data_IF_793883424036
#
_entry.id   IF_793883424036
#
_cell.length_a   1.000
_cell.length_b   1.000
_cell.length_c   1.000
_cell.angle_alpha   90.00
_cell.angle_beta   90.00
_cell.angle_gamma   90.00
#
_symmetry.space_group_name_H-M   'P 1'
#
loop_
_entity.id
_entity.type
_entity.pdbx_description
1 polymer ?
#
# COMPACT_ATOMS: atom_id res chain seq x y z
N UNK A 1 -9.84 29.29 24.87
CA UNK A 1 -8.47 28.34 24.53
C UNK A 1 -8.48 27.18 23.97
N UNK A 2 -8.14 26.92 22.46
CA UNK A 2 -8.48 25.97 22.22
C UNK A 2 -6.94 24.88 22.03
N UNK A 3 -6.96 23.72 23.47
CA UNK A 3 -5.74 23.09 23.42
C UNK A 3 -5.18 22.54 22.34
N UNK A 4 -3.98 22.36 21.06
CA UNK A 4 -4.05 22.03 20.04
C UNK A 4 -4.16 20.30 20.65
N UNK A 5 -4.52 20.05 19.48
CA UNK A 5 -4.67 18.33 19.90
C UNK A 5 -3.42 17.12 20.20
N UNK A 6 -1.83 17.79 19.79
CA UNK A 6 -1.05 17.28 19.69
C UNK A 6 0.05 17.56 21.08
N UNK A 7 -0.46 18.30 21.70
CA UNK A 7 0.27 18.65 23.02
C UNK A 7 0.29 17.63 24.11
N UNK A 8 1.20 16.67 24.65
CA UNK A 8 1.40 15.99 25.58
C UNK A 8 1.20 16.51 26.74
N UNK A 9 0.97 15.28 27.60
CA UNK A 9 0.74 15.50 29.44
C UNK A 9 1.91 16.28 30.45
N UNK A 10 3.04 16.07 29.63
CA UNK A 10 4.46 16.85 29.66
C UNK A 10 4.29 18.23 29.61
N UNK A 11 3.85 18.53 28.51
CA UNK A 11 3.78 19.57 27.83
C UNK A 11 4.49 20.21 26.30
N UNK A 12 4.59 18.35 25.95
CA UNK A 12 6.00 18.27 24.73
C UNK A 12 5.11 18.86 23.60
N UNK A 13 5.36 19.91 22.66
CA UNK A 13 5.13 19.66 21.14
C UNK A 13 5.83 18.95 20.29
N UNK A 14 4.94 18.47 19.46
CA UNK A 14 6.04 17.55 18.21
C UNK A 14 6.13 18.99 17.71
N UNK A 15 5.20 20.07 17.11
CA UNK A 15 5.50 20.50 15.98
C UNK A 15 6.53 21.92 16.27
N UNK A 16 6.99 22.06 17.94
CA UNK A 16 8.05 22.93 18.19
C UNK A 16 9.71 22.11 18.20
N UNK A 17 10.30 22.85 18.22
CA UNK A 17 12.20 22.57 18.18
C UNK A 17 12.24 21.46 19.37
N UNK A 18 12.34 20.64 19.65
CA UNK A 18 12.76 19.55 20.48
C UNK A 18 14.41 19.68 21.09
N UNK A 19 14.93 21.01 20.74
CA UNK A 19 15.98 21.11 21.89
C UNK A 19 15.01 21.61 23.21
N UNK A 20 16.13 21.87 24.37
CA UNK A 20 15.57 22.64 25.57
C UNK A 20 16.19 24.01 25.81
N UNK A 21 15.23 24.57 26.63
CA UNK A 21 15.88 26.09 26.72
C UNK A 21 16.94 25.73 28.13
N UNK A 22 18.34 26.21 28.27
CA UNK A 22 18.90 26.54 29.49
C UNK A 22 18.26 27.24 30.30
N UNK A 23 17.82 28.17 30.18
CA UNK A 23 17.52 28.94 31.43
C UNK A 23 16.25 28.72 32.22
N UNK A 24 15.65 27.93 31.37
CA UNK A 24 14.05 27.59 32.03
C UNK A 24 14.09 26.14 31.71
N UNK A 25 14.65 25.17 31.05
CA UNK A 25 14.84 23.64 31.46
C UNK A 25 13.55 23.41 30.35
N UNK A 26 12.95 23.85 29.84
CA UNK A 26 11.35 23.95 29.13
C UNK A 26 11.89 23.23 27.71
N UNK A 27 11.04 22.55 27.24
CA UNK A 27 11.27 22.58 25.46
C UNK A 27 11.31 24.14 25.12
N UNK A 28 12.06 24.04 24.09
CA UNK A 28 12.04 25.51 22.98
C UNK A 28 10.43 25.61 22.32
N UNK A 29 10.31 26.74 22.44
CA UNK A 29 8.84 26.97 21.99
C UNK A 29 9.14 27.62 20.26
N UNK A 30 10.64 27.88 19.85
CA UNK A 30 10.35 28.08 18.44
C UNK A 30 10.04 27.06 17.32
N UNK A 31 9.48 27.25 16.72
CA UNK A 31 9.49 26.56 15.38
C UNK A 31 10.96 25.63 14.73
N UNK A 32 10.48 24.83 14.47
CA UNK A 32 12.45 23.99 13.68
C UNK A 32 12.35 24.50 12.59
N UNK A 33 13.38 24.55 11.91
CA UNK A 33 13.76 25.01 10.37
C UNK A 33 13.20 23.83 9.89
N UNK A 34 12.68 24.24 8.80
CA UNK A 34 12.13 23.38 7.91
C UNK A 34 13.42 21.79 7.15
N UNK A 35 12.43 20.89 7.45
CA UNK A 35 13.47 19.61 7.02
C UNK A 35 13.96 19.21 8.07
N UNK A 36 14.70 20.04 9.47
CA UNK A 36 14.87 19.39 10.58
C UNK A 36 14.07 19.31 12.07
N UNK A 37 13.96 19.18 13.00
CA UNK A 37 13.70 19.03 14.28
C UNK A 37 13.96 19.89 15.57
N UNK A 38 14.58 20.93 15.30
CA UNK A 38 15.38 21.84 15.96
C UNK A 38 15.56 22.98 15.18
N UNK A 39 15.16 24.68 15.92
CA UNK A 39 15.01 25.53 15.36
C UNK A 39 16.77 26.41 15.25
N UNK A 40 16.86 27.17 14.66
CA UNK A 40 18.03 28.07 14.26
C UNK A 40 18.77 28.44 15.58
N UNK A 41 18.80 28.11 16.83
CA UNK A 41 19.33 28.82 18.53
C UNK A 41 19.73 27.25 18.59
N UNK A 42 18.64 26.26 18.18
CA UNK A 42 19.36 25.10 18.85
C UNK A 42 20.03 24.31 17.92
N UNK A 43 20.86 24.50 16.79
CA UNK A 43 21.52 24.40 16.29
C UNK A 43 20.88 23.91 14.55
N UNK A 44 20.08 24.62 14.08
CA UNK A 44 19.39 24.29 12.54
C UNK A 44 20.18 25.77 12.07
N UNK A 45 20.73 26.11 12.30
CA UNK A 45 21.86 27.20 11.60
C UNK A 45 23.12 26.58 11.13
N UNK A 46 23.54 25.70 11.54
CA UNK A 46 25.04 25.34 11.01
C UNK A 46 24.93 24.66 9.72
N UNK A 47 25.69 24.67 9.22
CA UNK A 47 26.19 24.53 7.58
C UNK A 47 25.76 23.01 7.22
N UNK A 48 25.81 22.19 8.53
CA UNK A 48 25.76 20.82 8.35
C UNK A 48 24.07 20.44 8.44
N UNK A 49 23.38 20.87 9.75
CA UNK A 49 22.62 20.80 9.55
C UNK A 49 21.49 21.54 8.78
N UNK A 50 21.55 22.80 7.67
CA UNK A 50 21.35 23.06 6.70
C UNK A 50 21.17 21.44 5.31
N UNK A 51 22.97 21.27 5.19
CA UNK A 51 22.66 20.40 4.40
C UNK A 51 21.71 19.10 4.19
N UNK A 52 21.80 18.44 6.28
CA UNK A 52 20.72 17.40 6.56
C UNK A 52 19.48 18.12 5.87
N UNK A 53 18.94 19.41 6.52
CA UNK A 53 17.10 19.60 5.90
C UNK A 53 17.24 19.38 4.70
N UNK A 54 18.23 20.07 3.62
CA UNK A 54 17.89 20.14 2.14
C UNK A 54 17.91 18.19 2.07
N UNK A 55 18.76 17.43 2.36
CA UNK A 55 18.25 16.23 2.23
C UNK A 55 17.48 15.34 2.96
N UNK A 56 16.34 16.05 3.82
CA UNK A 56 15.84 15.13 4.13
C UNK A 56 14.15 15.98 3.78
N UNK A 57 13.97 17.15 3.47
CA UNK A 57 13.37 17.40 2.38
C UNK A 57 13.66 16.99 1.11
N UNK A 58 14.62 16.43 0.23
CA UNK A 58 14.21 15.91 -1.14
C UNK A 58 13.93 14.04 -0.88
N UNK A 59 14.31 13.80 0.59
CA UNK A 59 13.47 12.44 0.67
C UNK A 59 12.21 12.53 0.99
N UNK A 60 11.77 13.46 1.95
CA UNK A 60 10.35 13.35 1.70
C UNK A 60 9.35 13.85 0.74
N UNK A 61 9.53 14.61 -0.41
CA UNK A 61 9.57 15.16 -1.09
C UNK A 61 9.17 13.52 -2.52
N UNK A 62 10.98 12.93 -2.38
CA UNK A 62 10.39 11.75 -3.15
C UNK A 62 9.56 10.37 -2.49
N UNK A 63 9.52 10.15 -1.35
CA UNK A 63 8.56 9.20 -0.48
C UNK A 63 6.83 9.41 -0.88
N UNK A 64 6.83 11.12 -0.96
CA UNK A 64 5.79 11.23 -1.36
C UNK A 64 5.13 10.77 -2.65
N UNK A 65 6.20 11.22 -3.73
CA UNK A 65 6.36 10.47 -5.46
C UNK A 65 6.16 9.07 -5.27
N UNK A 66 6.75 8.67 -4.39
CA UNK A 66 6.58 6.70 -4.09
C UNK A 66 5.45 6.44 -3.62
N UNK A 67 4.78 7.32 -2.43
CA UNK A 67 3.36 6.74 -2.22
C UNK A 67 2.26 7.45 -2.90
N UNK A 68 2.30 7.97 -4.20
CA UNK A 68 1.35 8.44 -4.85
C UNK A 68 1.13 8.01 -6.64
N UNK A 69 2.78 7.32 -6.55
CA UNK A 69 3.01 7.00 -8.44
C UNK A 69 3.57 5.01 -7.87
N UNK A 70 3.80 5.29 -6.92
CA UNK A 70 4.16 3.48 -6.58
C UNK A 70 5.79 3.47 -6.79
N UNK A 71 6.20 2.24 -6.27
CA UNK A 71 7.81 2.51 -6.37
C UNK A 71 8.25 1.37 -7.75
N UNK A 72 8.97 1.98 -9.06
CA UNK A 72 9.59 1.12 -9.53
C UNK A 72 10.26 -0.51 -9.07
N UNK A 73 9.77 -1.24 -9.74
CA UNK A 73 9.90 -2.76 -9.36
C UNK A 73 11.17 -2.89 -10.47
N UNK A 74 11.98 -3.51 -9.64
CA UNK A 74 13.01 -4.05 -10.75
C UNK A 74 13.04 -5.31 -11.02
N UNK A 75 12.53 -6.30 -10.36
CA UNK A 75 12.66 -7.83 -9.99
C UNK A 75 10.86 -8.30 -10.05
N UNK A 76 9.95 -7.80 -11.02
CA UNK A 76 8.62 -8.04 -10.80
C UNK A 76 8.11 -9.15 -11.33
N UNK A 77 7.85 -10.18 -11.09
CA UNK A 77 7.29 -11.46 -11.69
C UNK A 77 6.02 -11.34 -12.48
N UNK A 78 5.98 -10.71 -13.44
CA UNK A 78 4.64 -10.37 -14.06
C UNK A 78 3.15 -10.92 -13.69
N UNK A 79 3.82 -12.70 -14.01
CA UNK A 79 2.76 -13.91 -13.44
C UNK A 79 1.80 -13.85 -11.69
N UNK A 80 2.81 -12.84 -10.77
CA UNK A 80 2.28 -12.89 -9.76
C UNK A 80 1.71 -11.31 -9.61
N UNK A 81 2.19 -10.32 -10.20
CA UNK A 81 1.41 -8.88 -10.57
C UNK A 81 0.42 -9.08 -11.17
N UNK A 82 0.17 -10.02 -11.65
CA UNK A 82 -1.32 -9.83 -12.44
C UNK A 82 -2.60 -10.35 -11.48
N UNK A 83 -1.88 -11.89 -10.68
CA UNK A 83 -2.61 -12.55 -9.48
C UNK A 83 -2.91 -11.55 -8.15
N UNK A 84 -1.73 -10.68 -7.35
CA UNK A 84 -1.63 -9.36 -6.70
C UNK A 84 -3.01 -8.87 -7.05
N UNK A 85 -2.48 -7.94 -8.48
CA UNK A 85 -3.48 -6.94 -9.06
C UNK A 85 -5.40 -7.53 -9.08
N UNK A 86 -5.72 -9.30 -9.67
CA UNK A 86 -6.71 -9.98 -9.08
C UNK A 86 -7.22 -9.73 -7.69
N UNK A 87 -6.63 -10.20 -6.57
CA UNK A 87 -6.43 -10.14 -5.51
C UNK A 87 -6.72 -8.34 -4.89
N UNK A 88 -6.02 -7.84 -5.17
CA UNK A 88 -6.41 -6.24 -4.30
C UNK A 88 -7.72 -5.87 -5.00
N UNK A 89 -8.31 -6.26 -6.69
CA UNK A 89 -9.59 -5.51 -7.04
C UNK A 89 -10.77 -6.48 -6.47
N UNK A 90 -10.58 -7.23 -5.79
CA UNK A 90 -11.60 -8.18 -5.17
C UNK A 90 -11.69 -7.62 -3.86
N UNK A 91 -10.32 -7.32 -3.02
CA UNK A 91 -10.91 -6.56 -2.25
C UNK A 91 -11.38 -5.45 -1.83
N UNK A 92 -10.49 -4.76 -3.11
CA UNK A 92 -11.61 -2.94 -3.30
C UNK A 92 -13.01 -3.40 -3.69
N UNK A 93 -13.84 -4.41 -4.47
CA UNK A 93 -14.94 -4.84 -4.96
C UNK A 93 -15.57 -5.47 -3.13
N UNK A 94 -15.08 -6.00 -2.61
CA UNK A 94 -15.50 -6.26 -1.43
C UNK A 94 -15.88 -4.95 -0.30
N UNK A 95 -14.67 -4.17 -0.27
CA UNK A 95 -15.24 -2.92 0.40
C UNK A 95 -15.66 -1.88 -0.02
N UNK A 96 -16.47 -1.74 -1.49
CA UNK A 96 -17.07 -0.97 -2.01
C UNK A 96 -18.49 -1.70 -1.70
N UNK A 97 -18.80 -2.73 -1.52
CA UNK A 97 -20.28 -3.60 -1.37
C UNK A 97 -20.71 -3.08 0.20
N UNK A 98 -19.62 -3.26 0.98
CA UNK A 98 -20.03 -2.99 2.12
C UNK A 98 -20.29 -1.16 2.33
N UNK A 99 -19.77 -0.27 2.08
CA UNK A 99 -19.89 0.94 1.83
C UNK A 99 -21.45 1.15 1.04
N UNK A 100 -21.69 0.62 0.28
CA UNK A 100 -22.70 0.76 -0.78
C UNK A 100 -24.11 0.24 0.50
N UNK A 101 -23.64 -0.88 1.08
CA UNK A 101 -24.79 -1.29 2.72
C UNK A 101 -25.22 -0.27 3.56
N UNK A 102 -24.14 0.97 4.02
CA UNK A 102 -23.67 1.88 4.49
C UNK A 102 -24.48 3.14 4.00
N UNK A 103 -25.15 3.22 3.31
CA UNK A 103 -25.54 3.93 2.49
C UNK A 103 -27.01 4.44 3.27
N UNK A 104 -27.80 5.26 3.90
CA UNK A 104 -28.94 5.26 4.49
C UNK A 104 -29.86 5.53 3.19
N UNK A 105 -29.74 5.83 1.91
CA UNK A 105 -30.53 5.91 0.89
C UNK A 105 -30.63 4.72 0.03
N UNK A 106 -31.72 4.05 -0.20
CA UNK A 106 -31.63 2.68 -1.57
C UNK A 106 -31.56 3.33 -2.67
N UNK A 107 -30.97 3.47 -3.45
CA UNK A 107 -31.67 3.44 -4.73
C UNK A 107 -32.39 4.88 -5.42
N UNK A 108 -31.97 5.79 -3.95
CA UNK A 108 -32.60 7.34 -4.70
C UNK A 108 -31.25 7.90 -5.30
N UNK A 109 -31.82 8.79 -6.14
CA UNK A 109 -30.95 9.68 -6.79
C UNK A 109 -30.12 10.47 -6.02
N UNK A 110 -28.70 11.06 -5.62
CA UNK A 110 -28.01 11.62 -4.72
C UNK A 110 -28.55 13.20 -5.87
N UNK A 111 -28.69 13.78 -4.73
CA UNK A 111 -28.87 14.91 -5.27
C UNK A 111 -27.00 16.13 -4.94
N UNK A 112 -26.84 16.78 -5.95
CA UNK A 112 -25.75 17.71 -5.31
C UNK A 112 -25.43 18.54 -6.58
N UNK A 113 -24.51 19.50 -5.88
CA UNK A 113 -23.90 20.79 -7.66
C UNK A 113 -22.95 20.00 -7.98
N UNK A 114 -23.11 20.30 -9.38
CA UNK A 114 -22.17 19.00 -10.65
C UNK A 114 -21.29 20.46 -11.08
N UNK A 115 -22.35 21.78 -10.81
CA UNK A 115 -20.94 22.41 -11.36
C UNK A 115 -21.46 23.88 -10.72
N UNK A 116 -20.56 24.87 -10.32
CA UNK A 116 -20.53 26.25 -10.00
C UNK A 116 -19.80 27.11 -10.65
N UNK A 117 -19.91 27.87 -10.87
CA UNK A 117 -19.49 29.18 -11.99
C UNK A 117 -19.77 30.18 -11.33
N UNK A 118 -18.82 31.23 -11.10
CA UNK A 118 -18.70 32.59 -10.64
C UNK A 118 -17.85 33.78 -11.34
N UNK A 119 -18.80 34.45 -12.41
CA UNK A 119 -18.26 35.41 -13.59
C UNK A 119 -18.42 36.93 -12.52
N UNK A 120 -17.59 37.30 -12.06
CA UNK A 120 -17.18 38.33 -11.84
C UNK A 120 -17.08 39.46 -13.01
N UNK A 121 -18.23 40.65 -13.38
CA UNK A 121 -18.17 41.32 -14.24
C UNK A 121 -18.27 42.99 -13.42
N UNK A 122 -18.60 43.88 -13.87
CA UNK A 122 -18.14 45.55 -13.43
C UNK A 122 -20.09 45.53 -13.01
N UNK A 123 -20.16 45.53 -13.46
CA UNK A 123 -22.33 45.42 -13.08
C UNK A 123 -22.54 44.62 -11.53
N UNK A 124 -21.88 43.99 -11.12
CA UNK A 124 -21.96 42.86 -10.48
C UNK A 124 -21.88 41.52 -10.52
N UNK A 125 -21.15 40.44 -9.71
CA UNK A 125 -20.76 39.20 -10.12
C UNK A 125 -21.96 37.94 -10.31
N UNK A 126 -21.99 37.39 -11.04
CA UNK A 126 -22.72 36.54 -10.95
C UNK A 126 -22.58 35.04 -11.12
N UNK A 127 -23.23 34.49 -9.80
CA UNK A 127 -23.21 33.25 -9.51
C UNK A 127 -24.03 32.21 -10.15
N UNK A 128 -23.45 31.04 -10.94
CA UNK A 128 -24.69 30.04 -11.11
C UNK A 128 -24.33 28.71 -10.84
N UNK A 129 -25.33 28.08 -9.94
CA UNK A 129 -25.03 26.57 -9.33
C UNK A 129 -26.36 25.60 -10.12
N UNK A 130 -25.21 24.33 -10.57
CA UNK A 130 -25.96 23.73 -11.27
C UNK A 130 -26.42 22.64 -10.07
N UNK A 131 -27.43 21.73 -9.63
CA UNK A 131 -27.48 20.56 -9.31
C UNK A 131 -28.64 19.91 -10.02
N UNK A 132 -27.85 18.30 -10.05
CA UNK A 132 -28.63 17.46 -11.04
C UNK A 132 -28.31 16.13 -10.08
N UNK A 133 -29.84 15.41 -10.21
CA UNK A 133 -29.93 14.01 -9.43
C UNK A 133 -28.78 13.06 -10.14
N UNK A 134 -28.01 12.62 -9.80
CA UNK A 134 -27.10 11.16 -10.00
C UNK A 134 -26.80 10.41 -9.38
N UNK A 135 -26.24 8.66 -9.76
CA UNK A 135 -26.05 7.84 -8.86
C UNK A 135 -24.96 7.90 -7.65
N UNK A 136 -25.38 7.74 -6.76
CA UNK A 136 -24.35 7.98 -5.56
C UNK A 136 -22.61 7.69 -6.15
N UNK A 137 -21.64 8.28 -5.99
CA UNK A 137 -20.61 8.09 -6.31
C UNK A 137 -20.05 6.57 -6.12
N UNK A 138 -20.02 6.14 -4.80
CA UNK A 138 -19.73 4.47 -4.38
C UNK A 138 -20.37 3.56 -5.05
N UNK A 139 -21.89 3.52 -5.93
CA UNK A 139 -21.94 2.51 -6.86
C UNK A 139 -21.57 2.72 -8.25
N UNK A 140 -20.98 3.88 -8.96
CA UNK A 140 -20.21 4.32 -9.65
C UNK A 140 -18.60 3.27 -9.99
N UNK A 141 -17.93 3.63 -9.10
CA UNK A 141 -16.59 2.79 -8.00
C UNK A 141 -16.93 1.55 -8.23
N UNK A 142 -18.27 0.85 -7.47
CA UNK A 142 -18.54 -0.39 -7.48
C UNK A 142 -18.38 -1.17 -8.79
N UNK A 143 -19.27 -0.57 -9.57
CA UNK A 143 -19.05 -1.34 -11.13
C UNK A 143 -17.96 -0.99 -11.90
N UNK A 144 -17.37 -0.05 -11.69
CA UNK A 144 -15.69 0.38 -12.37
C UNK A 144 -15.19 -0.85 -12.07
N UNK A 145 -14.96 -0.95 -10.41
CA UNK A 145 -14.19 -1.78 -9.80
C UNK A 145 -13.91 -3.24 -9.91
N UNK A 146 -15.75 -3.55 -10.67
CA UNK A 146 -16.24 -5.02 -10.70
C UNK A 146 -15.88 -4.84 -12.11
N UNK A 147 -16.06 -4.36 -12.93
CA UNK A 147 -15.78 -4.54 -14.49
C UNK A 147 -14.28 -4.43 -14.74
N UNK A 148 -13.56 -3.71 -13.74
CA UNK A 148 -11.82 -4.32 -13.90
C UNK A 148 -11.22 -5.73 -13.27
N UNK A 149 -11.83 -5.60 -12.55
CA UNK A 149 -11.75 -7.30 -11.97
C UNK A 149 -12.37 -8.45 -12.78
N UNK A 150 -13.70 -8.06 -13.48
CA UNK A 150 -13.47 -8.86 -14.08
C UNK A 150 -12.17 -8.68 -15.97
N UNK A 151 -12.19 -8.11 -16.48
CA UNK A 151 -11.44 -8.08 -16.98
C UNK A 151 -9.93 -8.18 -16.36
N UNK A 152 -9.07 -7.89 -15.65
CA UNK A 152 -7.52 -8.36 -15.05
C UNK A 152 -7.91 -10.17 -14.95
N UNK A 153 -9.03 -10.32 -14.04
CA UNK A 153 -9.32 -11.83 -13.86
C UNK A 153 -8.82 -12.49 -15.32
N UNK A 154 -9.81 -12.38 -16.48
CA UNK A 154 -10.11 -12.77 -17.96
C UNK A 154 -8.53 -12.45 -18.60
N UNK A 155 -8.03 -11.44 -18.77
CA UNK A 155 -6.23 -11.41 -18.86
C UNK A 155 -5.48 -12.21 -18.09
N UNK A 156 -5.41 -12.18 -16.88
CA UNK A 156 -4.72 -13.54 -16.31
C UNK A 156 -4.82 -14.52 -16.52
N UNK A 157 -6.13 -15.53 -16.61
CA UNK A 157 -6.47 -16.71 -17.27
C UNK A 157 -5.52 -16.94 -19.16
N UNK A 158 -6.30 -15.98 -20.32
CA UNK A 158 -6.02 -15.79 -21.13
C UNK A 158 -4.04 -16.02 -21.27
N UNK A 159 -3.60 -15.56 -19.74
CA UNK A 159 -1.77 -15.52 -20.27
C UNK A 159 -0.97 -16.52 -19.26
N UNK A 160 -2.49 -17.75 -19.71
CA UNK A 160 -2.21 -18.88 -19.15
C UNK A 160 -1.06 -19.37 -17.71
N UNK A 161 -1.08 -18.20 -16.65
CA UNK A 161 -0.83 -17.97 -15.10
C UNK A 161 -0.80 -18.97 -14.53
N UNK A 162 -2.29 -20.04 -14.41
CA UNK A 162 -2.45 -21.04 -13.59
C UNK A 162 -1.77 -22.12 -13.75
N UNK A 163 -1.64 -21.98 -15.49
CA UNK A 163 -0.84 -23.60 -16.11
C UNK A 163 0.53 -23.13 -15.97
N UNK A 164 1.37 -22.18 -16.03
CA UNK A 164 2.86 -21.51 -15.55
C UNK A 164 2.75 -21.69 -13.99
N UNK A 165 2.16 -21.30 -13.33
CA UNK A 165 1.82 -21.81 -11.75
C UNK A 165 2.31 -23.36 -11.89
N UNK A 166 1.28 -24.02 -12.34
CA UNK A 166 1.83 -25.92 -12.20
C UNK A 166 2.87 -26.22 -12.89
N UNK A 167 3.19 -25.63 -13.87
CA UNK A 167 4.23 -26.29 -14.56
C UNK A 167 5.46 -25.83 -13.92
N UNK A 168 5.52 -25.05 -13.05
CA UNK A 168 7.04 -24.29 -11.82
C UNK A 168 6.68 -25.13 -10.95
N UNK A 169 5.68 -25.68 -10.38
CA UNK A 169 5.49 -26.24 -8.87
C UNK A 169 5.72 -28.25 -9.53
N UNK A 170 5.47 -28.26 -10.69
CA UNK A 170 6.06 -29.63 -11.04
C UNK A 170 7.75 -29.74 -11.47
N UNK A 171 8.15 -29.07 -11.86
CA UNK A 171 9.37 -28.48 -12.02
C UNK A 171 9.89 -28.80 -11.16
N UNK A 172 10.09 -27.90 -9.76
CA UNK A 172 10.19 -27.99 -8.82
C UNK A 172 10.26 -29.34 -8.78
N UNK A 173 9.20 -30.02 -7.93
CA UNK A 173 9.04 -31.30 -7.61
C UNK A 173 9.98 -32.49 -8.48
N UNK A 174 10.36 -32.03 -10.21
CA UNK A 174 10.89 -33.10 -10.53
C UNK A 174 12.41 -32.81 -9.91
N UNK A 175 12.48 -31.27 -9.59
CA UNK A 175 14.22 -30.73 -9.36
C UNK A 175 14.63 -31.47 -7.83
N UNK A 176 13.49 -31.70 -7.13
CA UNK A 176 13.32 -32.25 -5.76
C UNK A 176 13.65 -33.97 -5.55
N UNK A 177 12.81 -34.30 -6.56
CA UNK A 177 13.07 -35.46 -6.98
C UNK A 177 14.37 -35.99 -7.48
N UNK A 178 14.82 -35.23 -8.12
CA UNK A 178 16.19 -35.66 -8.51
C UNK A 178 17.15 -35.57 -7.68
N UNK A 179 17.19 -34.12 -6.87
CA UNK A 179 18.02 -34.06 -5.39
C UNK A 179 18.25 -34.97 -4.78
N UNK A 180 17.10 -35.62 -4.18
CA UNK A 180 16.88 -36.79 -2.84
C UNK A 180 17.01 -38.19 -3.71
N UNK A 181 17.24 -38.68 -4.84
CA UNK A 181 17.45 -39.73 -5.94
C UNK A 181 19.23 -39.86 -6.04
N UNK A 182 19.51 -38.59 -6.07
CA UNK A 182 21.01 -38.39 -6.14
C UNK A 182 21.91 -38.60 -4.92
N UNK A 183 21.19 -38.27 -3.76
CA UNK A 183 21.53 -37.45 -2.15
C UNK A 183 21.85 -39.02 -1.82
N UNK A 184 20.43 -39.67 -1.80
CA UNK A 184 20.33 -40.85 -0.36
C UNK A 184 21.46 -41.97 -1.22
N UNK A 185 22.18 -42.55 -2.48
CA UNK A 185 22.97 -43.22 -2.49
C UNK A 185 24.42 -42.84 -2.16
N UNK A 186 24.76 -41.46 -2.73
CA UNK A 186 25.92 -41.09 -2.31
C UNK A 186 26.07 -40.94 -0.86
N UNK A 187 25.32 -40.71 0.10
CA UNK A 187 25.08 -40.85 1.57
C UNK A 187 25.20 -42.18 2.08
N UNK A 188 24.94 -43.35 1.29
CA UNK A 188 24.75 -44.45 1.52
C UNK A 188 23.68 -45.68 1.87
N UNK A 189 23.16 -44.87 1.73
CA UNK A 189 21.41 -45.16 1.94
C UNK A 189 20.57 -46.69 1.37
N UNK A 190 20.89 -47.37 2.34
CA UNK A 190 20.80 -48.90 1.76
C UNK A 190 19.11 -48.86 1.16
N UNK A 191 19.16 -49.78 0.32
CA UNK A 191 17.81 -49.85 -0.64
C UNK A 191 16.40 -49.98 0.14
N UNK A 192 16.18 -50.37 1.50
CA UNK A 192 15.48 -50.49 2.14
C UNK A 192 15.00 -48.52 2.91
N UNK A 193 16.35 -48.08 3.12
CA UNK A 193 15.81 -46.51 3.48
C UNK A 193 15.54 -45.79 2.44
N UNK A 194 15.87 -45.99 1.10
CA UNK A 194 15.62 -45.54 -0.16
C UNK A 194 13.98 -45.99 -0.11
N UNK A 195 13.73 -47.08 -0.21
CA UNK A 195 11.96 -47.19 -0.14
C UNK A 195 11.02 -46.54 0.28
N UNK A 196 11.68 -46.55 1.76
CA UNK A 196 11.24 -46.13 2.72
C UNK A 196 11.08 -44.37 2.68
N UNK A 197 12.20 -43.35 2.20
CA UNK A 197 12.34 -42.16 1.53
C UNK A 197 11.23 -41.97 0.32
N UNK A 198 11.43 -42.78 -0.37
CA UNK A 198 10.36 -42.06 -1.49
C UNK A 198 8.83 -42.39 -1.09
N UNK A 199 8.31 -43.30 0.08
CA UNK A 199 7.22 -43.43 0.45
C UNK A 199 6.57 -42.53 1.25
N UNK A 200 7.79 -41.98 1.94
CA UNK A 200 7.65 -40.62 2.94
C UNK A 200 7.35 -39.25 2.50
N UNK A 201 8.48 -39.31 1.70
CA UNK A 201 8.64 -37.75 0.85
C UNK A 201 7.45 -36.82 0.28
N UNK A 202 6.73 -37.47 -0.05
CA UNK A 202 5.25 -36.82 -0.63
C UNK A 202 3.98 -36.19 0.40
N UNK A 203 4.53 -37.13 1.81
CA UNK A 203 3.64 -36.42 2.64
C UNK A 203 4.71 -35.21 3.63
N UNK A 204 5.69 -35.62 3.37
CA UNK A 204 6.58 -34.75 4.33
C UNK A 204 6.60 -33.33 3.37
N UNK A 205 6.77 -32.80 2.37
CA UNK A 205 6.75 -32.25 1.25
C UNK A 205 4.99 -31.38 0.93
N UNK A 206 3.78 -32.40 1.27
CA UNK A 206 2.72 -31.57 1.61
C UNK A 206 2.73 -30.82 2.68
N UNK A 207 3.45 -31.42 4.07
CA UNK A 207 3.30 -30.79 5.25
C UNK A 207 4.08 -29.25 5.11
N UNK A 208 5.04 -29.31 4.31
CA UNK A 208 5.92 -28.20 4.07
C UNK A 208 5.06 -26.72 3.09
N UNK A 209 4.52 -27.37 1.86
CA UNK A 209 3.90 -26.91 1.21
C UNK A 209 3.08 -26.05 1.25
N UNK A 210 1.71 -26.87 2.50
CA UNK A 210 1.21 -25.95 2.90
C UNK A 210 0.93 -24.90 4.18
N UNK A 211 1.96 -24.20 4.18
CA UNK A 211 1.63 -23.36 5.38
C UNK A 211 1.32 -21.57 4.49
N UNK A 212 0.26 -21.80 5.34
CA UNK A 212 -0.79 -20.89 5.99
C UNK A 212 -2.07 -21.21 5.97
N UNK A 213 -2.86 -21.84 6.99
CA UNK A 213 -4.15 -21.50 6.96
C UNK A 213 -4.07 -19.98 7.90
#
# INVERSE_FOLDING_TARGET
>A
MVKRKDIDRSGWDPAKCQGFSKSTQRQCNSYPVHGLTVCRVHGGSSKRAKTAATRNLEQEKLTRVARRLGTPHTDLDPAQALLDLVASKAGEVEWLRHQVELLETDGELWWGKTKESEEDNPMGGKSETVQEARQHVVYTLLHKAQDQLARYASETLKAGVDERQVRIAERTGEQFEAVITALLPAIGATPEQMKLAAAESPKILRNVGGGAK
#
